data_IF_099221458227
#
_entry.id   IF_099221458227
#
_cell.length_a   1.000
_cell.length_b   1.000
_cell.length_c   1.000
_cell.angle_alpha   90.00
_cell.angle_beta   90.00
_cell.angle_gamma   90.00
#
_symmetry.space_group_name_H-M   'P 1'
#
loop_
_entity.id
_entity.type
_entity.pdbx_description
1 polymer ?
#
# COMPACT_ATOMS: atom_id res chain seq x y z
N UNK A 1 -11.76 -19.99 -4.32
CA UNK A 1 -13.05 -21.01 -5.14
C UNK A 1 -12.94 -21.76 -6.13
N UNK A 2 -11.56 -22.16 -6.22
CA UNK A 2 -11.04 -23.22 -6.74
C UNK A 2 -11.62 -24.76 -6.11
N UNK A 3 -11.37 -24.27 -5.05
CA UNK A 3 -11.78 -25.16 -4.05
C UNK A 3 -13.50 -25.99 -4.29
N UNK A 4 -14.80 -25.57 -4.50
CA UNK A 4 -15.41 -25.92 -4.80
C UNK A 4 -15.73 -26.32 -6.45
N UNK A 5 -15.03 -25.86 -7.05
CA UNK A 5 -14.65 -26.48 -8.80
C UNK A 5 -14.44 -28.08 -8.81
N UNK A 6 -13.97 -28.69 -7.97
CA UNK A 6 -13.58 -30.09 -8.17
C UNK A 6 -14.62 -31.06 -6.96
N UNK A 7 -15.50 -30.32 -6.03
CA UNK A 7 -15.86 -30.87 -5.10
C UNK A 7 -17.72 -30.84 -5.03
N UNK A 8 -17.80 -29.72 -5.64
CA UNK A 8 -19.46 -29.58 -5.25
C UNK A 8 -19.76 -28.62 -6.80
N UNK A 9 -18.98 -28.11 -7.84
CA UNK A 9 -19.09 -27.61 -8.86
C UNK A 9 -19.56 -26.11 -8.42
N UNK A 10 -17.93 -25.24 -8.51
CA UNK A 10 -18.70 -24.13 -8.46
C UNK A 10 -19.71 -23.00 -9.32
N UNK A 11 -20.41 -23.36 -10.54
CA UNK A 11 -21.38 -23.00 -10.56
C UNK A 11 -22.36 -23.34 -9.40
N UNK A 12 -22.56 -24.38 -9.35
CA UNK A 12 -23.44 -24.52 -8.23
C UNK A 12 -23.99 -24.01 -7.34
N UNK A 13 -22.75 -23.89 -6.67
CA UNK A 13 -22.79 -22.92 -5.29
C UNK A 13 -23.18 -21.52 -5.56
N UNK A 14 -22.22 -21.34 -6.47
CA UNK A 14 -22.50 -19.93 -7.09
C UNK A 14 -24.38 -19.44 -7.48
N UNK A 15 -24.62 -20.32 -8.54
CA UNK A 15 -25.90 -20.06 -8.92
C UNK A 15 -26.73 -20.37 -8.07
N UNK A 16 -26.79 -21.30 -6.93
CA UNK A 16 -27.84 -21.14 -5.76
C UNK A 16 -28.08 -20.41 -4.66
N UNK A 17 -26.65 -19.87 -4.10
CA UNK A 17 -26.64 -18.53 -3.32
C UNK A 17 -27.04 -17.03 -4.12
N UNK A 18 -26.96 -16.97 -5.15
CA UNK A 18 -27.84 -16.03 -6.15
C UNK A 18 -28.81 -15.82 -6.01
N UNK A 19 -29.51 -16.83 -7.05
CA UNK A 19 -30.83 -17.36 -6.76
C UNK A 19 -31.75 -17.01 -5.52
N UNK A 20 -31.35 -17.65 -4.33
CA UNK A 20 -31.87 -17.25 -3.19
C UNK A 20 -31.49 -16.07 -2.49
N UNK A 21 -30.44 -14.94 -2.84
CA UNK A 21 -30.67 -14.24 -2.33
C UNK A 21 -31.18 -13.21 -3.06
N UNK A 22 -31.13 -12.92 -4.59
CA UNK A 22 -31.93 -12.58 -5.46
C UNK A 22 -33.38 -12.52 -5.76
N UNK A 23 -34.01 -13.77 -4.99
CA UNK A 23 -35.15 -13.88 -4.45
C UNK A 23 -35.71 -13.10 -3.15
N UNK A 24 -35.05 -13.32 -1.99
CA UNK A 24 -35.12 -12.75 -1.08
C UNK A 24 -34.77 -11.04 -1.23
N UNK A 25 -34.30 -10.49 -1.61
CA UNK A 25 -33.92 -9.19 -1.90
C UNK A 25 -34.92 -8.45 -3.13
N UNK A 26 -35.74 -9.31 -3.92
CA UNK A 26 -36.33 -8.83 -4.31
C UNK A 26 -37.59 -8.61 -4.00
N UNK A 27 -38.34 -9.37 -2.69
CA UNK A 27 -39.32 -9.75 -2.11
C UNK A 27 -38.90 -8.71 -0.82
N UNK A 28 -38.12 -8.08 -0.32
CA UNK A 28 -37.78 -7.54 0.82
C UNK A 28 -36.39 -6.23 0.24
N UNK A 29 -36.60 -5.52 -0.18
CA UNK A 29 -35.11 -4.92 -0.29
C UNK A 29 -34.28 -4.40 0.33
N UNK A 30 -34.35 -4.02 1.76
CA UNK A 30 -33.81 -3.55 2.92
C UNK A 30 -33.29 -4.83 3.30
N UNK A 31 -32.87 -6.03 2.34
CA UNK A 31 -32.04 -7.27 3.10
C UNK A 31 -30.88 -7.02 2.41
N UNK A 32 -30.34 -6.67 1.04
CA UNK A 32 -29.44 -6.28 0.77
C UNK A 32 -28.19 -5.14 1.96
N UNK A 33 -28.73 -4.29 2.59
CA UNK A 33 -28.28 -3.87 3.64
C UNK A 33 -28.10 -4.37 4.90
N UNK A 34 -28.94 -5.35 5.21
CA UNK A 34 -28.51 -6.67 6.70
C UNK A 34 -27.82 -7.31 5.79
N UNK A 35 -27.78 -7.89 4.67
CA UNK A 35 -26.58 -8.75 4.51
C UNK A 35 -25.25 -8.20 4.26
N UNK A 36 -24.83 -7.14 3.88
CA UNK A 36 -24.06 -6.39 4.07
C UNK A 36 -23.18 -6.29 6.02
N UNK A 37 -24.37 -5.97 6.25
CA UNK A 37 -24.30 -5.35 7.70
C UNK A 37 -23.71 -6.45 8.61
N UNK A 38 -24.41 -7.71 8.25
CA UNK A 38 -24.17 -9.28 8.81
C UNK A 38 -22.77 -9.72 8.44
N UNK A 39 -21.90 -9.05 6.94
CA UNK A 39 -20.90 -9.72 6.62
C UNK A 39 -19.92 -8.95 7.13
N UNK A 40 -20.08 -7.60 7.41
CA UNK A 40 -19.63 -6.84 7.61
C UNK A 40 -18.69 -6.88 9.59
N UNK A 41 -20.48 -7.05 9.98
CA UNK A 41 -19.93 -7.81 11.48
C UNK A 41 -19.28 -8.80 11.98
N UNK A 42 -19.30 -9.60 11.10
CA UNK A 42 -18.41 -11.16 10.73
C UNK A 42 -17.44 -10.85 10.85
N UNK A 43 -16.66 -9.88 9.83
CA UNK A 43 -14.90 -9.67 9.16
C UNK A 43 -14.54 -9.17 10.43
N UNK A 44 -14.95 -8.11 10.97
CA UNK A 44 -14.12 -7.45 11.98
C UNK A 44 -13.62 -7.53 12.99
N UNK A 45 -14.41 -8.68 14.06
CA UNK A 45 -13.92 -9.18 15.18
C UNK A 45 -12.90 -10.41 15.45
N UNK A 46 -13.12 -10.96 14.30
CA UNK A 46 -12.18 -12.31 14.15
C UNK A 46 -11.80 -12.58 12.85
N UNK A 47 -12.15 -11.52 11.82
CA UNK A 47 -11.89 -11.93 10.70
C UNK A 47 -13.19 -13.01 10.17
N UNK A 48 -13.47 -13.25 8.53
CA UNK A 48 -15.02 -13.53 8.08
C UNK A 48 -14.89 -14.82 8.29
N UNK A 49 -14.97 -15.55 9.82
CA UNK A 49 -14.88 -16.65 9.47
C UNK A 49 -16.37 -17.42 10.21
N UNK A 50 -17.61 -16.63 9.76
CA UNK A 50 -18.62 -16.80 10.08
C UNK A 50 -19.01 -17.28 11.59
N UNK A 51 -18.22 -16.78 12.46
CA UNK A 51 -18.49 -17.28 14.04
C UNK A 51 -19.78 -16.43 14.50
N UNK A 52 -20.44 -15.03 13.75
CA UNK A 52 -21.67 -14.41 14.03
C UNK A 52 -22.61 -15.19 13.90
N UNK A 53 -22.76 -16.23 12.73
CA UNK A 53 -23.71 -17.35 12.68
C UNK A 53 -24.27 -18.30 14.26
N UNK A 54 -23.16 -17.94 14.77
CA UNK A 54 -22.86 -19.46 16.15
C UNK A 54 -23.95 -19.30 17.26
N UNK A 55 -24.74 -19.94 17.44
CA UNK A 55 -25.88 -19.70 19.02
C UNK A 55 -24.96 -20.14 20.28
N UNK A 56 -25.00 -19.04 21.34
CA UNK A 56 -24.75 -19.61 22.39
C UNK A 56 -24.51 -20.65 22.98
N UNK A 57 -23.40 -21.22 23.27
CA UNK A 57 -23.30 -22.60 23.62
C UNK A 57 -23.95 -22.73 25.23
N UNK A 58 -23.75 -23.96 26.24
CA UNK A 58 -23.97 -23.37 27.74
C UNK A 58 -23.23 -22.71 28.05
N UNK A 59 -23.71 -22.55 29.44
CA UNK A 59 -22.18 -21.08 29.86
C UNK A 59 -21.33 -20.76 28.92
N UNK A 60 -21.10 -19.94 27.56
CA UNK A 60 -20.40 -19.59 26.90
C UNK A 60 -21.60 -18.10 26.09
N UNK A 61 -20.77 -17.25 25.72
CA UNK A 61 -21.28 -16.42 25.04
C UNK A 61 -21.16 -16.44 23.84
N UNK A 62 -21.79 -15.98 22.97
CA UNK A 62 -21.42 -15.91 21.43
C UNK A 62 -21.64 -14.94 21.05
N UNK A 63 -20.48 -14.35 19.61
CA UNK A 63 -20.85 -13.33 19.01
C UNK A 63 -22.01 -12.47 18.53
N UNK A 64 -22.64 -13.49 18.12
CA UNK A 64 -24.32 -13.39 17.28
C UNK A 64 -25.29 -12.46 18.22
N UNK A 65 -25.10 -12.83 19.92
CA UNK A 65 -25.73 -12.10 21.12
C UNK A 65 -24.94 -11.16 21.86
N UNK A 66 -23.87 -10.70 20.98
CA UNK A 66 -22.74 -9.37 21.85
C UNK A 66 -23.70 -8.07 21.46
N UNK A 67 -23.60 -7.10 22.09
CA UNK A 67 -24.15 -5.69 22.19
C UNK A 67 -24.48 -5.17 20.86
N UNK A 68 -23.42 -5.27 20.00
CA UNK A 68 -23.40 -4.75 18.72
C UNK A 68 -23.80 -5.28 17.29
N UNK A 69 -23.90 -6.37 18.20
CA UNK A 69 -24.40 -7.23 16.74
C UNK A 69 -26.39 -7.79 17.28
N UNK A 70 -26.57 -7.15 18.21
CA UNK A 70 -28.36 -7.11 18.52
C UNK A 70 -29.49 -7.04 17.52
N UNK A 71 -28.84 -5.59 16.50
CA UNK A 71 -29.39 -5.74 15.58
C UNK A 71 -29.46 -5.91 14.34
N UNK A 72 -27.87 -7.37 14.22
CA UNK A 72 -27.82 -7.89 13.35
C UNK A 72 -29.18 -8.75 12.69
N UNK A 73 -29.19 -9.01 11.21
CA UNK A 73 -30.51 -10.03 10.78
C UNK A 73 -29.92 -10.54 9.58
N UNK A 74 -30.99 -11.14 8.51
CA UNK A 74 -30.48 -12.20 7.71
C UNK A 74 -29.86 -13.20 7.56
N UNK A 75 -29.83 -13.40 9.08
CA UNK A 75 -29.26 -15.17 9.47
C UNK A 75 -30.13 -16.38 8.65
N UNK A 76 -31.69 -16.11 8.61
CA UNK A 76 -32.16 -17.07 8.29
C UNK A 76 -32.20 -17.35 6.52
N UNK A 77 -31.50 -15.94 5.97
CA UNK A 77 -31.31 -16.28 4.42
C UNK A 77 -29.98 -16.99 4.14
N UNK A 78 -29.02 -16.65 4.70
CA UNK A 78 -27.98 -17.58 5.08
C UNK A 78 -28.21 -19.21 5.43
N UNK A 79 -29.05 -19.66 6.40
CA UNK A 79 -29.37 -20.58 6.81
C UNK A 79 -30.05 -21.62 5.79
N UNK A 80 -30.93 -20.98 5.19
CA UNK A 80 -31.67 -21.12 4.05
C UNK A 80 -30.61 -21.68 2.92
N UNK A 81 -29.47 -21.08 2.30
CA UNK A 81 -28.71 -21.43 1.32
C UNK A 81 -27.97 -22.82 2.00
N UNK A 82 -27.50 -22.26 3.07
CA UNK A 82 -27.07 -23.54 3.58
C UNK A 82 -27.54 -24.73 3.71
N UNK A 83 -28.31 -24.49 4.18
CA UNK A 83 -29.80 -26.22 4.35
C UNK A 83 -29.90 -26.65 2.19
N UNK A 84 -29.68 -25.96 1.43
CA UNK A 84 -30.19 -26.22 0.42
C UNK A 84 -28.59 -26.62 -0.79
N UNK A 85 -27.60 -25.77 0.08
CA UNK A 85 -26.31 -26.34 -0.33
C UNK A 85 -25.41 -28.18 0.09
N UNK A 86 -26.50 -27.96 1.59
CA UNK A 86 -26.02 -29.39 1.84
C UNK A 86 -26.80 -30.30 1.78
N UNK A 87 -27.81 -30.07 1.34
CA UNK A 87 -28.45 -31.37 0.19
C UNK A 87 -28.34 -31.48 -1.06
N UNK A 88 -27.51 -30.61 -1.55
CA UNK A 88 -26.40 -30.78 -2.84
C UNK A 88 -25.20 -31.65 -2.96
N UNK A 89 -24.40 -30.82 -1.74
CA UNK A 89 -23.06 -30.77 -1.35
C UNK A 89 -22.12 -31.11 0.02
N UNK A 90 -23.04 -32.27 0.70
CA UNK A 90 -23.06 -32.20 2.34
C UNK A 90 -21.40 -31.89 2.62
N UNK A 91 -21.63 -31.05 3.72
CA UNK A 91 -20.62 -30.65 4.17
C UNK A 91 -19.43 -30.14 3.54
N UNK A 92 -19.64 -29.58 2.44
CA UNK A 92 -18.43 -29.09 1.38
C UNK A 92 -18.67 -27.61 1.62
N UNK A 93 -19.44 -26.79 1.70
CA UNK A 93 -19.86 -25.01 1.22
C UNK A 93 -19.76 -24.71 3.04
N UNK A 94 -18.50 -23.82 2.81
CA UNK A 94 -18.65 -23.21 4.58
C UNK A 94 -19.52 -22.19 4.87
N UNK A 95 -19.87 -21.85 5.67
CA UNK A 95 -20.81 -20.13 5.97
C UNK A 95 -20.17 -19.28 5.80
N UNK A 96 -18.84 -18.89 5.89
CA UNK A 96 -18.20 -17.85 5.65
C UNK A 96 -18.00 -17.92 4.49
N UNK A 97 -18.14 -18.44 3.08
CA UNK A 97 -18.06 -18.39 1.92
C UNK A 97 -19.54 -17.48 1.37
N UNK A 98 -20.55 -18.50 2.08
CA UNK A 98 -21.70 -17.79 2.02
C UNK A 98 -22.10 -16.62 2.42
N UNK A 99 -21.66 -16.52 3.80
CA UNK A 99 -21.63 -14.60 3.91
C UNK A 99 -21.05 -14.09 3.31
N UNK A 100 -19.97 -14.02 2.75
CA UNK A 100 -19.29 -13.13 1.62
C UNK A 100 -19.88 -12.93 0.40
N UNK A 101 -20.51 -14.37 -0.07
CA UNK A 101 -21.14 -14.16 -1.87
C UNK A 101 -22.50 -13.62 -1.42
N UNK A 102 -23.57 -14.29 -0.60
CA UNK A 102 -24.79 -13.69 -0.27
C UNK A 102 -24.69 -11.98 -0.55
N UNK A 103 -23.29 -11.51 1.07
CA UNK A 103 -23.60 -10.09 0.60
C UNK A 103 -22.83 -9.29 -0.83
N UNK A 104 -21.87 -9.98 -1.44
CA UNK A 104 -21.99 -9.95 -3.07
C UNK A 104 -23.21 -9.74 -3.81
N UNK A 105 -23.87 -10.85 -3.76
CA UNK A 105 -24.73 -11.14 -4.24
C UNK A 105 -26.22 -10.17 -4.53
N UNK A 106 -26.05 -9.71 -2.71
CA UNK A 106 -27.20 -8.90 -2.35
C UNK A 106 -26.98 -7.41 -2.88
N UNK A 107 -25.84 -6.85 -3.28
CA UNK A 107 -25.37 -5.23 -3.79
C UNK A 107 -25.59 -5.57 -5.53
N UNK A 108 -24.89 -6.56 -6.18
CA UNK A 108 -25.49 -7.05 -7.25
C UNK A 108 -26.60 -7.17 -8.09
N UNK A 109 -27.89 -7.33 -6.95
CA UNK A 109 -29.30 -7.19 -7.70
C UNK A 109 -29.57 -6.29 -8.49
N UNK A 110 -29.65 -5.94 -9.79
CA UNK A 110 -30.43 -5.15 -10.46
C UNK A 110 -31.82 -5.97 -11.10
N UNK A 111 -32.54 -5.31 -10.55
CA UNK A 111 -33.81 -5.12 -10.65
C UNK A 111 -34.50 -4.63 -12.54
N UNK A 112 -35.00 -5.23 -13.14
CA UNK A 112 -35.14 -4.98 -14.62
C UNK A 112 -36.05 -3.87 -14.81
N UNK A 113 -36.88 -2.97 -13.69
CA UNK A 113 -37.94 -2.47 -13.72
C UNK A 113 -38.00 -1.02 -13.10
N UNK A 114 -36.81 -0.45 -12.39
CA UNK A 114 -36.31 0.36 -11.59
C UNK A 114 -34.90 0.58 -11.29
N UNK A 115 -34.35 2.03 -12.23
CA UNK A 115 -33.58 2.50 -10.98
C UNK A 115 -33.88 2.97 -10.26
N UNK A 116 -33.10 2.31 -8.46
CA UNK A 116 -33.51 2.79 -7.68
C UNK A 116 -32.58 3.84 -7.43
N UNK A 117 -33.24 4.97 -6.71
CA UNK A 117 -32.79 6.18 -6.23
C UNK A 117 -32.48 5.76 -4.64
N UNK A 118 -31.20 6.35 -4.16
CA UNK A 118 -30.80 6.57 -2.62
C UNK A 118 -31.21 7.78 -2.25
N UNK A 119 -32.10 8.42 -2.73
CA UNK A 119 -32.69 9.80 -1.94
C UNK A 119 -32.13 9.74 -0.35
N UNK A 120 -31.74 10.61 0.62
CA UNK A 120 -31.92 10.73 2.50
C UNK A 120 -33.29 10.35 2.34
N UNK A 121 -34.28 10.59 1.92
CA UNK A 121 -35.63 9.64 2.13
C UNK A 121 -35.86 8.64 1.58
N UNK A 122 -35.33 8.37 1.26
CA UNK A 122 -35.39 6.11 0.55
C UNK A 122 -34.57 5.71 1.01
N UNK A 123 -34.40 4.37 1.45
CA UNK A 123 -33.52 3.70 2.27
C UNK A 123 -33.30 2.39 1.60
N UNK A 124 -33.63 2.74 0.48
CA UNK A 124 -34.24 1.17 -0.29
C UNK A 124 -32.70 0.82 -1.74
N UNK A 125 -31.56 1.60 -2.12
CA UNK A 125 -31.14 1.16 -2.93
C UNK A 125 -29.52 1.07 -2.59
N UNK A 126 -28.74 0.81 -3.31
CA UNK A 126 -27.06 1.02 -3.03
C UNK A 126 -26.39 1.74 -4.03
N UNK A 127 -26.24 3.13 -3.49
CA UNK A 127 -25.70 4.33 -4.86
C UNK A 127 -24.70 5.30 -4.48
N UNK A 128 -24.00 6.32 -4.87
CA UNK A 128 -23.39 7.54 -4.49
C UNK A 128 -23.79 8.25 -3.45
N UNK A 129 -24.88 8.60 -3.37
CA UNK A 129 -25.98 9.23 -3.17
C UNK A 129 -26.06 9.85 -1.52
N UNK A 130 -25.34 8.93 -0.85
CA UNK A 130 -24.76 9.34 0.48
C UNK A 130 -23.72 10.67 0.45
N UNK A 131 -22.82 10.02 -0.46
CA UNK A 131 -21.35 10.95 -0.75
C UNK A 131 -21.91 12.09 -0.84
N UNK A 132 -22.96 12.18 -1.67
CA UNK A 132 -22.94 13.82 -1.87
C UNK A 132 -23.97 14.29 -0.88
N UNK A 133 -24.93 13.68 -0.30
CA UNK A 133 -25.27 13.96 0.96
C UNK A 133 -24.11 13.99 2.17
N UNK A 134 -23.29 13.55 2.57
CA UNK A 134 -22.31 13.22 3.43
C UNK A 134 -21.24 15.42 3.18
N UNK A 135 -21.23 15.19 1.99
CA UNK A 135 -20.60 17.13 1.43
C UNK A 135 -21.19 17.94 1.44
N UNK A 136 -22.91 17.63 1.72
CA UNK A 136 -23.38 18.99 1.76
C UNK A 136 -23.35 19.19 3.50
N UNK A 137 -22.34 18.18 4.11
CA UNK A 137 -23.24 18.29 6.36
C UNK A 137 -24.19 17.41 6.41
N UNK A 138 -24.63 17.16 5.63
CA UNK A 138 -26.33 16.13 5.90
C UNK A 138 -25.86 14.27 6.49
N UNK A 139 -24.87 14.21 7.42
CA UNK A 139 -24.43 12.85 7.47
C UNK A 139 -25.15 12.75 9.11
N UNK A 140 -25.77 11.82 9.31
CA UNK A 140 -26.63 11.37 10.41
C UNK A 140 -26.31 11.17 11.46
N UNK A 141 -24.96 10.34 11.40
CA UNK A 141 -23.85 10.24 12.89
C UNK A 141 -22.60 10.82 12.81
N UNK A 142 -22.25 10.93 14.41
CA UNK A 142 -21.12 11.69 14.35
C UNK A 142 -19.66 10.94 13.43
N UNK A 143 -19.96 9.65 13.27
CA UNK A 143 -18.91 8.92 12.66
C UNK A 143 -18.49 9.57 11.33
N UNK A 144 -20.81 9.95 10.24
CA UNK A 144 -20.29 10.50 9.34
C UNK A 144 -19.52 11.79 8.89
N UNK A 145 -19.80 12.41 10.01
CA UNK A 145 -19.08 13.89 9.91
C UNK A 145 -17.60 13.73 10.09
N UNK A 146 -16.79 12.75 10.82
CA UNK A 146 -15.87 12.19 10.98
C UNK A 146 -14.76 12.06 9.32
N UNK A 147 -15.58 11.83 8.68
CA UNK A 147 -15.24 11.67 7.08
C UNK A 147 -14.66 13.10 6.52
N UNK A 148 -15.17 13.71 7.13
CA UNK A 148 -14.72 15.23 6.29
C UNK A 148 -14.26 16.11 7.23
N UNK A 149 -13.86 15.78 8.37
CA UNK A 149 -12.84 16.44 9.05
C UNK A 149 -11.22 16.39 9.15
N UNK A 150 -10.88 15.43 8.15
CA UNK A 150 -9.82 15.37 7.69
C UNK A 150 -9.70 15.46 5.54
N UNK A 151 -8.59 16.24 5.74
CA UNK A 151 -8.67 16.80 4.14
C UNK A 151 -8.49 15.69 3.25
N UNK A 152 -8.02 15.24 3.64
CA UNK A 152 -7.47 13.49 2.62
C UNK A 152 -8.56 12.35 2.60
N UNK A 153 -9.33 12.50 4.04
CA UNK A 153 -10.99 11.80 3.74
C UNK A 153 -11.98 12.37 3.33
N UNK A 154 -11.66 13.84 2.81
CA UNK A 154 -12.70 14.59 2.26
C UNK A 154 -12.55 14.37 0.93
N UNK A 155 -11.29 14.78 0.44
CA UNK A 155 -10.77 14.18 -1.28
C UNK A 155 -11.32 12.39 -1.57
N UNK A 156 -11.34 11.95 -0.63
CA UNK A 156 -12.12 10.08 -1.19
C UNK A 156 -13.75 10.60 -0.94
N UNK A 157 -13.94 10.73 0.09
CA UNK A 157 -15.59 11.05 0.13
C UNK A 157 -16.20 11.71 -1.34
N UNK A 158 -14.78 13.25 -1.76
CA UNK A 158 -15.50 14.13 -3.06
C UNK A 158 -15.73 13.14 -4.21
N UNK A 159 -14.63 12.10 -4.24
CA UNK A 159 -14.89 11.18 -5.65
C UNK A 159 -15.50 10.13 -5.12
N UNK A 160 -16.29 9.62 -4.17
CA UNK A 160 -16.99 8.75 -4.38
C UNK A 160 -18.64 8.84 -4.96
N UNK A 161 -18.73 10.54 -4.80
CA UNK A 161 -19.95 11.12 -5.38
C UNK A 161 -20.48 10.05 -6.88
N UNK A 162 -19.16 10.33 -7.60
CA UNK A 162 -19.35 9.36 -9.21
C UNK A 162 -19.73 7.98 -8.69
N UNK A 163 -20.68 7.64 -9.25
CA UNK A 163 -21.30 6.18 -9.38
C UNK A 163 -20.04 5.20 -9.81
N UNK A 164 -19.23 4.83 -10.74
CA UNK A 164 -18.55 4.15 -11.49
C UNK A 164 -17.36 4.15 -10.44
N UNK A 165 -16.47 5.48 -9.69
CA UNK A 165 -15.87 5.09 -8.87
C UNK A 165 -15.79 4.80 -7.51
N UNK A 166 -17.54 5.18 -6.87
CA UNK A 166 -17.65 4.41 -5.82
C UNK A 166 -17.91 2.74 -6.04
N UNK A 167 -19.06 2.23 -7.06
CA UNK A 167 -18.38 1.38 -6.90
C UNK A 167 -17.40 -0.19 -7.04
N UNK A 168 -16.65 0.79 -7.60
CA UNK A 168 -15.63 0.25 -8.46
C UNK A 168 -14.48 0.04 -6.61
N UNK A 169 -14.50 0.93 -5.91
CA UNK A 169 -13.59 1.28 -4.77
C UNK A 169 -14.74 0.62 -3.87
N UNK A 170 -16.05 0.29 -3.55
CA UNK A 170 -16.82 -0.42 -2.45
C UNK A 170 -16.56 -1.88 -2.81
N UNK A 171 -16.28 -2.77 -4.34
CA UNK A 171 -16.35 -3.80 -4.40
C UNK A 171 -14.96 -4.33 -3.98
N UNK A 172 -13.66 -3.19 -3.98
CA UNK A 172 -12.47 -3.35 -4.00
C UNK A 172 -12.70 -4.07 -2.01
N UNK A 173 -13.14 -2.72 -1.22
CA UNK A 173 -13.34 -2.71 -0.15
C UNK A 173 -13.96 -4.31 0.83
N UNK A 174 -15.25 -4.54 -0.69
CA UNK A 174 -15.34 -6.01 0.03
C UNK A 174 -14.58 -7.21 -0.04
N UNK A 175 -13.76 -7.14 -1.49
CA UNK A 175 -13.44 -7.95 -1.20
C UNK A 175 -12.09 -8.40 -0.20
N UNK A 176 -10.99 -7.05 0.17
CA UNK A 176 -10.34 -6.78 0.85
C UNK A 176 -10.74 -7.65 2.09
N UNK A 177 -12.04 -7.01 2.17
CA UNK A 177 -12.69 -7.22 3.88
C UNK A 177 -13.04 -8.63 3.97
N UNK A 178 -13.05 -9.53 3.05
CA UNK A 178 -13.64 -10.94 3.32
C UNK A 178 -12.41 -11.89 2.99
N UNK A 179 -11.27 -11.16 2.71
CA UNK A 179 -9.76 -11.88 2.74
C UNK A 179 -9.09 -11.50 3.85
N UNK A 180 -9.86 -11.01 5.15
CA UNK A 180 -8.91 -10.38 6.02
C UNK A 180 -8.35 -11.43 6.84
N UNK A 181 -8.33 -12.35 7.12
CA UNK A 181 -7.44 -13.66 7.71
C UNK A 181 -6.64 -14.11 7.07
N UNK A 182 -6.53 -14.15 5.69
CA UNK A 182 -5.64 -14.37 4.66
C UNK A 182 -4.40 -13.37 4.67
N UNK A 183 -5.06 -11.92 4.33
CA UNK A 183 -4.25 -11.05 3.92
C UNK A 183 -3.26 -11.12 5.98
N UNK A 184 -4.00 -11.28 7.38
CA UNK A 184 -3.50 -11.07 8.40
C UNK A 184 -2.26 -11.71 8.43
N UNK A 185 -2.41 -13.21 7.78
CA UNK A 185 -1.16 -14.13 7.87
C UNK A 185 0.16 -13.78 6.85
N UNK A 186 -0.48 -12.87 5.73
CA UNK A 186 0.58 -12.33 4.87
C UNK A 186 1.30 -11.48 5.29
N UNK A 187 1.08 -10.60 5.80
CA UNK A 187 1.05 -9.21 6.61
C UNK A 187 2.20 -10.01 7.74
N UNK A 188 2.36 -11.18 8.37
CA UNK A 188 2.48 -11.38 9.77
C UNK A 188 4.14 -12.07 9.03
N UNK A 189 3.66 -12.99 7.91
CA UNK A 189 4.76 -13.93 7.11
C UNK A 189 5.82 -12.56 6.97
N UNK A 190 5.42 -11.61 6.48
CA UNK A 190 6.29 -10.52 5.51
C UNK A 190 7.13 -10.16 6.67
N UNK A 191 6.36 -9.22 7.81
CA UNK A 191 6.48 -8.66 9.05
C UNK A 191 8.41 -9.67 9.38
N UNK A 192 7.73 -10.65 9.67
CA UNK A 192 8.40 -11.74 10.69
C UNK A 192 9.76 -11.88 9.87
N UNK A 193 9.90 -12.42 8.68
CA UNK A 193 11.09 -12.41 7.62
C UNK A 193 11.77 -10.79 7.43
N UNK A 194 11.16 -9.79 7.52
CA UNK A 194 11.36 -8.42 7.67
C UNK A 194 12.10 -8.18 8.66
N UNK A 195 11.99 -8.51 9.83
CA UNK A 195 11.96 -8.38 11.16
C UNK A 195 13.35 -8.99 11.28
N UNK A 196 13.40 -10.20 11.19
CA UNK A 196 14.58 -11.13 11.36
C UNK A 196 15.89 -10.83 10.61
N UNK A 197 15.58 -10.65 9.23
CA UNK A 197 16.39 -9.62 8.16
C UNK A 197 17.20 -8.37 8.67
N UNK A 198 16.34 -7.04 9.05
CA UNK A 198 16.66 -5.70 10.04
C UNK A 198 17.19 -6.39 11.89
N UNK A 199 16.94 -7.29 12.07
CA UNK A 199 17.52 -7.96 13.25
C UNK A 199 18.98 -8.34 13.11
N UNK A 200 19.40 -9.09 11.88
CA UNK A 200 20.54 -9.48 11.71
C UNK A 200 21.26 -8.75 10.91
N UNK A 201 20.85 -7.91 9.92
CA UNK A 201 21.55 -6.25 9.68
C UNK A 201 20.52 -5.10 9.43
N UNK A 202 21.25 -4.20 10.18
CA UNK A 202 20.36 -2.78 10.20
C UNK A 202 19.99 -1.66 9.11
N UNK A 203 21.09 -2.10 8.20
CA UNK A 203 21.31 -1.54 6.96
C UNK A 203 20.04 -2.43 5.93
N UNK A 204 19.39 -3.23 6.02
CA UNK A 204 18.70 -3.90 5.42
C UNK A 204 16.94 -2.78 5.65
N UNK A 205 16.74 -1.91 6.88
CA UNK A 205 16.13 -0.53 6.67
C UNK A 205 16.05 0.04 5.64
N UNK A 206 17.06 0.58 5.11
CA UNK A 206 17.48 1.93 4.80
C UNK A 206 17.47 1.05 2.90
N UNK A 207 17.69 -0.66 2.69
CA UNK A 207 17.93 -0.78 1.56
C UNK A 207 16.43 -1.16 0.44
N UNK A 208 15.58 -1.53 1.69
CA UNK A 208 14.53 -2.14 1.32
C UNK A 208 13.30 -1.30 1.03
N UNK A 209 13.56 -0.22 1.91
CA UNK A 209 12.93 1.51 2.00
C UNK A 209 13.10 1.90 0.45
N UNK A 210 14.83 2.03 -0.03
CA UNK A 210 15.12 2.44 -1.44
C UNK A 210 14.30 1.61 -2.47
N UNK A 211 14.97 0.17 -2.71
CA UNK A 211 14.14 -0.43 -3.16
C UNK A 211 12.65 -0.28 -3.46
N UNK A 212 11.71 -0.30 -2.29
CA UNK A 212 10.47 0.54 -2.77
C UNK A 212 9.90 1.77 -3.09
N UNK A 213 11.04 2.89 -3.22
CA UNK A 213 11.11 4.57 -3.52
C UNK A 213 11.37 3.60 -5.31
N UNK A 214 12.48 3.08 -5.64
CA UNK A 214 12.99 2.71 -7.22
C UNK A 214 12.20 1.75 -7.74
N UNK A 215 11.71 1.35 -7.00
CA UNK A 215 10.17 0.50 -7.93
C UNK A 215 9.13 1.34 -8.18
N UNK A 216 8.78 2.51 -7.44
CA UNK A 216 7.83 3.15 -7.63
C UNK A 216 7.45 4.52 -8.79
N UNK A 217 9.10 4.85 -8.73
CA UNK A 217 8.98 5.87 -9.45
C UNK A 217 9.70 5.48 -11.38
N UNK A 218 9.70 4.82 -11.22
CA UNK A 218 10.12 4.41 -12.76
C UNK A 218 8.54 4.14 -13.99
N UNK A 219 8.34 3.18 -13.20
CA UNK A 219 6.65 2.96 -14.07
C UNK A 219 5.94 2.55 -13.15
N UNK A 220 5.69 2.82 -12.04
CA UNK A 220 4.70 3.17 -10.82
C UNK A 220 5.26 1.41 -10.21
N UNK A 221 4.59 1.32 -8.34
CA UNK A 221 4.63 0.34 -7.62
C UNK A 221 4.12 -0.57 -8.10
N UNK A 222 4.67 -0.94 -9.73
CA UNK A 222 3.92 -2.27 -9.52
C UNK A 222 5.15 -3.72 -9.90
N UNK A 223 6.26 -3.84 -8.80
CA UNK A 223 7.44 -4.81 -8.80
C UNK A 223 8.54 -4.91 -10.63
N UNK A 224 8.25 -4.18 -11.26
CA UNK A 224 8.44 -3.95 -12.66
C UNK A 224 10.26 -4.10 -12.31
N UNK A 225 11.05 -3.64 -11.40
CA UNK A 225 12.52 -3.28 -10.62
C UNK A 225 13.00 -4.67 -10.38
N UNK A 226 11.98 -5.84 -10.41
CA UNK A 226 12.10 -6.86 -9.51
C UNK A 226 12.72 -7.96 -10.71
N UNK A 227 12.43 -7.47 -12.43
CA UNK A 227 12.72 -8.06 -13.39
C UNK A 227 14.16 -8.57 -13.48
N UNK A 228 14.36 -9.59 -14.22
CA UNK A 228 15.44 -10.20 -14.87
C UNK A 228 16.08 -9.38 -16.16
N UNK A 229 17.04 -9.46 -16.61
CA UNK A 229 17.24 -9.23 -18.14
C UNK A 229 17.21 -10.91 -18.54
N UNK A 230 16.38 -10.89 -19.48
CA UNK A 230 16.09 -11.98 -20.65
C UNK A 230 17.20 -11.77 -21.70
N UNK A 231 18.19 -12.78 -22.07
CA UNK A 231 19.25 -13.03 -23.02
C UNK A 231 19.71 -11.87 -23.09
N UNK A 232 19.84 -10.91 -24.34
CA UNK A 232 20.02 -9.65 -24.60
C UNK A 232 19.34 -8.45 -24.49
N UNK A 233 18.07 -8.71 -23.61
CA UNK A 233 17.78 -7.06 -22.85
C UNK A 233 18.28 -6.21 -21.69
N UNK A 234 17.63 -5.46 -21.42
CA UNK A 234 18.56 -4.50 -20.17
C UNK A 234 16.89 -3.95 -19.47
N UNK A 235 16.88 -4.30 -18.35
CA UNK A 235 16.02 -4.08 -17.20
C UNK A 235 16.37 -2.70 -16.46
N UNK A 236 15.22 -2.43 -15.85
CA UNK A 236 15.76 -1.25 -15.00
C UNK A 236 16.40 -1.57 -13.64
N UNK A 237 16.76 -3.07 -13.40
CA UNK A 237 17.11 -3.91 -12.34
C UNK A 237 18.87 -3.35 -12.62
N UNK A 238 19.22 -3.50 -14.11
CA UNK A 238 20.43 -3.73 -14.45
C UNK A 238 20.54 -2.27 -14.97
N UNK A 239 19.88 -0.75 -14.76
CA UNK A 239 20.38 0.30 -15.32
C UNK A 239 21.69 1.37 -13.89
N UNK A 240 22.04 2.15 -14.64
CA UNK A 240 23.08 2.74 -13.49
C UNK A 240 22.49 3.01 -12.28
N UNK A 241 21.58 3.85 -11.81
CA UNK A 241 20.98 4.12 -10.90
C UNK A 241 20.43 2.82 -10.05
N UNK A 242 20.10 1.59 -10.57
CA UNK A 242 19.80 0.73 -9.68
C UNK A 242 20.21 -0.53 -9.56
N UNK A 243 21.76 -0.36 -10.23
CA UNK A 243 23.07 -1.38 -9.71
C UNK A 243 23.29 -1.14 -8.85
N UNK A 244 22.93 -0.08 -7.60
CA UNK A 244 23.53 -0.62 -6.29
C UNK A 244 22.00 -1.06 -5.40
N UNK A 245 20.60 -1.01 -5.88
CA UNK A 245 19.78 -1.38 -5.38
C UNK A 245 19.91 -3.16 -4.38
N UNK A 246 19.45 -3.40 -3.75
CA UNK A 246 19.57 -4.77 -2.89
C UNK A 246 18.51 -5.25 -2.23
N UNK A 247 18.69 -6.14 -1.39
CA UNK A 247 17.03 -6.50 -0.96
C UNK A 247 16.54 -8.07 -1.69
N UNK A 248 16.83 -7.67 -3.06
CA UNK A 248 16.26 -7.99 -3.65
C UNK A 248 15.39 -9.88 -3.31
N UNK A 249 16.99 -10.51 -2.51
CA UNK A 249 17.03 -11.74 -2.07
C UNK A 249 15.85 -12.04 -0.96
N UNK A 250 15.77 -10.81 0.27
CA UNK A 250 14.80 -11.00 0.81
C UNK A 250 13.35 -11.19 0.33
N UNK A 251 13.26 -10.37 -0.64
CA UNK A 251 12.16 -10.07 -1.57
C UNK A 251 11.54 -11.98 -2.27
N UNK A 252 12.84 -12.60 -2.81
CA UNK A 252 12.68 -13.76 -3.41
C UNK A 252 12.44 -15.30 -1.81
N UNK A 253 13.02 -14.51 -0.90
CA UNK A 253 12.53 -15.77 0.32
C UNK A 253 11.14 -15.28 0.80
N UNK A 254 10.62 -13.84 0.96
CA UNK A 254 9.02 -13.41 1.17
C UNK A 254 7.84 -14.11 0.26
N UNK A 255 9.00 -14.10 -0.80
CA UNK A 255 7.85 -14.49 -2.01
C UNK A 255 7.05 -16.25 -2.08
N UNK A 256 8.84 -16.88 -1.75
CA UNK A 256 8.99 -18.48 -1.83
C UNK A 256 8.07 -19.25 -0.92
N UNK A 257 8.02 -18.63 0.61
CA UNK A 257 6.99 -18.42 1.46
C UNK A 257 5.53 -18.39 1.32
N UNK A 258 5.40 -17.04 0.79
CA UNK A 258 4.10 -17.15 0.50
C UNK A 258 3.75 -17.99 -0.62
N UNK A 259 4.52 -18.34 -1.74
CA UNK A 259 3.57 -19.40 -2.69
C UNK A 259 3.34 -20.36 -2.10
N UNK A 260 4.22 -21.22 -0.79
CA UNK A 260 4.49 -22.11 -0.30
C UNK A 260 2.67 -22.11 0.03
N UNK A 261 2.34 -21.42 1.04
CA UNK A 261 1.13 -21.16 1.81
C UNK A 261 -0.24 -20.40 1.05
N UNK A 262 0.01 -19.62 0.19
CA UNK A 262 -0.90 -19.25 -0.44
C UNK A 262 -0.46 -19.13 -2.22
N UNK A 263 -0.71 -20.10 -2.97
CA UNK A 263 -0.17 -20.05 -4.04
C UNK A 263 -0.59 -19.09 -5.45
N UNK A 264 -0.21 -18.09 -5.95
CA UNK A 264 -0.68 -17.36 -6.81
C UNK A 264 -1.16 -16.05 -6.38
N UNK A 265 -1.72 -15.81 -4.99
CA UNK A 265 -1.94 -15.16 -4.21
C UNK A 265 -1.75 -13.09 -4.05
N UNK A 266 -0.71 -13.55 -3.36
CA UNK A 266 0.30 -12.46 -3.16
C UNK A 266 0.97 -11.54 -4.56
N UNK A 267 0.96 -10.41 -4.81
CA UNK A 267 1.51 -9.90 -5.96
C UNK A 267 3.35 -9.75 -5.20
N UNK A 268 4.36 -9.34 -6.33
CA UNK A 268 5.56 -9.17 -5.80
C UNK A 268 5.71 -7.45 -5.37
N UNK A 269 4.85 -6.77 -6.19
CA UNK A 269 5.05 -5.10 -5.72
C UNK A 269 4.48 -5.16 -4.66
N UNK A 270 3.25 -6.38 -4.08
CA UNK A 270 2.91 -5.59 -2.69
C UNK A 270 3.83 -6.59 -1.65
N UNK A 271 4.28 -6.83 -2.18
CA UNK A 271 6.15 -7.78 -1.05
C UNK A 271 6.81 -6.34 -0.65
N UNK A 272 7.08 -5.81 -1.91
CA UNK A 272 8.50 -4.72 -1.49
C UNK A 272 7.40 -3.44 -0.95
N UNK A 273 5.84 -3.25 -1.21
CA UNK A 273 5.46 -2.43 0.06
C UNK A 273 5.79 -2.70 1.17
N UNK A 274 4.99 -3.60 2.01
CA UNK A 274 5.24 -4.71 2.53
C UNK A 274 6.73 -4.46 3.37
N UNK A 275 7.33 -4.82 3.16
CA UNK A 275 8.62 -5.59 3.11
C UNK A 275 9.63 -3.67 3.86
N UNK A 276 9.16 -2.77 2.71
CA UNK A 276 9.71 -1.61 3.04
C UNK A 276 8.84 -0.90 4.41
N UNK A 277 7.17 -1.35 4.40
CA UNK A 277 7.21 -0.31 5.78
C UNK A 277 7.05 -1.10 6.88
N UNK A 278 7.34 -2.51 7.09
CA UNK A 278 7.96 -3.53 8.17
C UNK A 278 9.67 -3.21 8.42
N UNK A 279 10.48 -3.05 7.32
CA UNK A 279 11.61 -2.46 7.69
C UNK A 279 12.00 -1.34 8.44
N UNK A 280 11.49 -0.22 8.15
CA UNK A 280 11.38 0.63 9.05
C UNK A 280 10.63 0.85 10.36
N UNK A 281 9.31 0.03 10.65
CA UNK A 281 8.71 -0.27 11.52
C UNK A 281 9.95 -0.97 12.70
N UNK A 282 10.35 -2.05 12.32
CA UNK A 282 11.13 -2.75 13.07
C UNK A 282 11.56 -2.39 14.59
N UNK A 283 12.67 -0.84 14.54
CA UNK A 283 13.00 0.03 15.25
C UNK A 283 11.93 0.24 16.62
N UNK A 284 10.55 0.43 16.01
CA UNK A 284 10.02 1.34 16.63
C UNK A 284 8.57 0.01 17.55
N UNK A 285 8.71 -0.96 16.48
CA UNK A 285 7.50 -2.20 16.99
C UNK A 285 6.20 -2.21 16.40
N UNK A 286 6.49 -1.21 16.06
CA UNK A 286 4.68 -0.94 15.52
C UNK A 286 4.56 -0.38 14.10
N UNK A 287 3.41 -0.73 13.72
CA UNK A 287 3.07 -0.32 12.04
C UNK A 287 3.47 1.54 11.51
N UNK A 288 4.32 1.51 10.75
CA UNK A 288 4.77 3.33 10.32
C UNK A 288 3.60 3.96 9.90
N UNK A 289 3.17 2.63 9.10
CA UNK A 289 2.18 3.23 7.77
C UNK A 289 0.91 1.81 7.38
N UNK A 290 -0.12 2.30 6.83
CA UNK A 290 -0.86 0.76 6.22
C UNK A 290 -0.58 0.80 4.94
N UNK A 291 -0.13 -0.65 4.60
CA UNK A 291 -0.12 -0.81 2.98
C UNK A 291 -1.48 -1.47 2.52
N UNK A 292 -1.79 -0.11 1.00
CA UNK A 292 -3.08 -1.24 0.82
C UNK A 292 -2.96 -2.28 -0.50
N UNK A 293 -2.92 -3.38 0.06
CA UNK A 293 -2.43 -4.74 -0.89
C UNK A 293 -3.28 -4.09 -2.23
N UNK A 294 -3.26 -5.34 -2.76
CA UNK A 294 -4.16 -5.69 -4.11
C UNK A 294 -3.17 -5.50 -5.18
N UNK A 295 -1.94 -5.10 -4.95
CA UNK A 295 -1.41 -4.40 -6.50
C UNK A 295 -1.14 -6.00 -7.20
N UNK A 296 -1.37 -5.52 -8.83
CA UNK A 296 -0.85 -6.56 -9.63
C UNK A 296 0.79 -6.11 -10.43
N UNK A 297 1.71 -7.32 -10.62
CA UNK A 297 2.87 -7.24 -11.09
C UNK A 297 2.81 -6.93 -12.50
N UNK A 298 3.81 -5.80 -12.99
CA UNK A 298 4.00 -5.14 -14.21
C UNK A 298 5.20 -5.97 -14.97
N UNK A 299 4.70 -6.26 -16.20
CA UNK A 299 5.04 -7.46 -17.34
C UNK A 299 6.35 -6.55 -18.35
N UNK A 300 6.58 -5.32 -17.62
CA UNK A 300 7.90 -4.88 -18.56
C UNK A 300 8.77 -3.60 -17.97
N UNK A 301 9.90 -3.99 -17.61
CA UNK A 301 11.18 -3.54 -17.33
C UNK A 301 12.36 -2.91 -18.31
N UNK A 302 12.36 -1.77 -18.81
CA UNK A 302 13.54 -0.66 -19.31
C UNK A 302 14.40 -0.38 -18.92
N UNK A 303 15.71 -0.44 -18.88
CA UNK A 303 16.80 0.36 -18.50
C UNK A 303 16.82 1.48 -18.79
N UNK A 304 15.62 2.07 -20.13
CA UNK A 304 15.76 3.14 -20.71
C UNK A 304 15.43 4.53 -20.20
N UNK A 305 14.03 3.97 -19.57
CA UNK A 305 13.43 4.58 -18.64
C UNK A 305 13.64 4.91 -16.90
N UNK A 306 14.98 4.55 -16.92
CA UNK A 306 15.43 4.89 -15.29
C UNK A 306 16.23 6.22 -15.42
N UNK A 307 16.39 6.72 -15.93
CA UNK A 307 17.48 7.63 -16.17
C UNK A 307 16.69 9.27 -16.45
N UNK A 308 15.42 8.83 -17.24
CA UNK A 308 14.22 10.07 -16.80
C UNK A 308 13.50 10.08 -15.72
N UNK A 309 13.04 9.18 -15.05
CA UNK A 309 12.25 9.20 -14.05
C UNK A 309 13.05 9.23 -12.37
N UNK A 310 14.39 8.50 -12.33
CA UNK A 310 14.42 9.10 -11.03
C UNK A 310 15.46 9.83 -10.62
N UNK A 311 15.23 10.83 -9.78
CA UNK A 311 15.94 12.40 -9.59
C UNK A 311 17.70 12.10 -9.12
N UNK A 312 17.61 12.62 -9.63
CA UNK A 312 19.17 12.60 -10.06
C UNK A 312 20.06 13.28 -7.96
N UNK A 313 21.12 12.98 -7.68
CA UNK A 313 21.91 13.36 -6.59
C UNK A 313 21.96 14.77 -6.96
N UNK A 314 22.20 15.34 -7.86
CA UNK A 314 22.92 16.47 -8.99
C UNK A 314 21.90 17.21 -8.91
N UNK A 315 19.84 17.12 -9.13
CA UNK A 315 19.34 18.08 -9.03
C UNK A 315 18.50 18.88 -8.65
N UNK A 316 18.49 20.00 -8.87
CA UNK A 316 17.83 21.38 -8.43
C UNK A 316 16.25 21.37 -8.26
N UNK A 317 16.04 21.83 -7.54
CA UNK A 317 14.86 22.32 -6.99
C UNK A 317 13.63 21.72 -7.65
N UNK A 318 13.51 22.93 -8.76
CA UNK A 318 12.62 22.83 -10.31
C UNK A 318 12.05 21.34 -10.42
N UNK A 319 13.64 20.55 -11.36
CA UNK A 319 13.95 19.42 -11.85
C UNK A 319 12.88 18.47 -10.38
N UNK A 320 13.54 18.30 -9.35
CA UNK A 320 12.69 17.54 -8.04
C UNK A 320 11.61 17.53 -8.47
N UNK A 321 10.62 19.13 -7.87
CA UNK A 321 9.40 19.10 -8.06
C UNK A 321 8.94 18.83 -9.15
N UNK A 322 9.05 19.06 -9.97
CA UNK A 322 8.64 18.50 -12.20
C UNK A 322 8.46 17.03 -11.54
N UNK A 323 9.89 16.72 -11.05
CA UNK A 323 9.70 15.12 -10.92
C UNK A 323 8.69 14.08 -10.22
N UNK A 324 8.51 14.88 -9.23
CA UNK A 324 7.32 14.17 -8.03
C UNK A 324 6.16 14.67 -8.54
N UNK A 325 6.28 16.14 -9.38
CA UNK A 325 4.65 16.39 -10.14
C UNK A 325 4.27 15.29 -11.11
N UNK A 326 5.07 14.87 -12.13
CA UNK A 326 4.86 13.69 -12.93
C UNK A 326 4.32 12.19 -12.09
N UNK A 327 4.13 12.34 -11.20
CA UNK A 327 3.75 10.78 -9.84
C UNK A 327 2.82 11.45 -9.11
N UNK A 328 1.96 12.58 -9.59
CA UNK A 328 1.00 13.15 -8.68
C UNK A 328 1.45 13.53 -7.05
N UNK A 329 2.45 13.42 -7.28
CA UNK A 329 3.01 14.18 -5.70
C UNK A 329 3.75 15.50 -5.36
N UNK A 330 3.22 16.14 -4.62
CA UNK A 330 3.57 17.74 -4.38
C UNK A 330 4.72 17.85 -3.82
N UNK A 331 4.40 19.14 -3.52
CA UNK A 331 6.14 19.62 -2.93
C UNK A 331 6.27 19.30 -1.36
N UNK A 332 5.20 19.04 -0.51
CA UNK A 332 5.11 18.09 0.64
C UNK A 332 5.67 16.97 0.82
N UNK A 333 5.03 16.44 -0.32
CA UNK A 333 5.51 14.81 -0.28
C UNK A 333 7.04 14.59 -1.09
N UNK A 334 7.93 15.64 -1.79
CA UNK A 334 8.89 16.17 -1.99
C UNK A 334 10.01 16.32 -0.82
N UNK A 335 9.51 17.44 -0.02
CA UNK A 335 10.49 17.42 0.95
C UNK A 335 10.27 16.60 2.08
N UNK A 336 9.05 16.02 2.31
CA UNK A 336 8.49 14.59 3.43
C UNK A 336 9.51 13.40 3.29
N UNK A 337 9.70 13.30 1.87
CA UNK A 337 9.80 11.77 1.32
C UNK A 337 11.37 11.98 1.10
N UNK A 338 12.14 13.05 0.85
CA UNK A 338 13.48 13.55 0.65
C UNK A 338 14.02 12.87 2.77
N UNK A 339 12.91 13.12 3.46
CA UNK A 339 13.59 12.53 4.81
C UNK A 339 14.27 11.66 4.78
N UNK A 340 13.61 10.34 3.72
CA UNK A 340 14.27 9.12 4.18
C UNK A 340 16.02 8.75 4.31
N UNK A 341 16.54 9.99 3.52
CA UNK A 341 17.91 10.28 3.75
C UNK A 341 18.49 10.10 5.25
N UNK A 342 17.87 9.92 6.31
CA UNK A 342 18.17 9.96 7.91
C UNK A 342 18.72 8.43 7.91
N UNK A 343 18.21 7.45 7.00
CA UNK A 343 18.57 6.13 7.42
C UNK A 343 19.31 5.33 5.64
N UNK A 344 20.65 4.99 6.19
CA UNK A 344 21.29 4.27 5.24
C UNK A 344 22.70 5.38 4.41
N UNK A 345 23.08 4.49 3.55
CA UNK A 345 24.47 4.78 3.08
C UNK A 345 24.33 5.14 1.71
N UNK A 346 25.38 6.36 1.32
CA UNK A 346 25.87 6.62 -0.44
C UNK A 346 27.36 5.89 -0.77
N UNK A 347 27.88 6.39 -1.44
CA UNK A 347 28.94 6.42 -1.84
C UNK A 347 29.33 7.82 -2.49
N UNK A 348 30.89 7.69 -1.98
CA UNK A 348 31.48 8.52 -2.43
C UNK A 348 31.32 9.41 -4.30
N UNK A 349 31.25 8.04 -5.14
CA UNK A 349 31.19 8.67 -6.69
C UNK A 349 29.87 9.68 -6.89
N UNK A 350 28.97 9.82 -5.59
CA UNK A 350 27.68 10.19 -6.08
C UNK A 350 27.89 11.99 -5.24
N UNK A 351 28.88 11.93 -4.75
CA UNK A 351 28.67 13.20 -3.98
C UNK A 351 30.65 13.83 -4.80
N UNK A 352 31.73 12.91 -5.54
CA UNK A 352 32.50 13.56 -5.95
C UNK A 352 32.69 14.86 -6.70
N UNK A 353 31.22 15.33 -7.35
CA UNK A 353 31.68 16.59 -8.10
C UNK A 353 31.33 17.80 -7.24
N UNK A 354 30.02 17.51 -5.98
CA UNK A 354 29.94 18.39 -5.35
C UNK A 354 31.14 18.67 -4.33
N UNK A 355 32.12 18.11 -4.01
CA UNK A 355 32.88 17.84 -3.34
C UNK A 355 34.49 18.59 -4.08
N UNK A 356 34.27 18.50 -5.13
CA UNK A 356 36.03 18.94 -5.91
C UNK A 356 35.54 19.90 -7.42
N UNK A 357 34.43 19.46 -8.29
CA UNK A 357 34.19 19.85 -9.28
C UNK A 357 33.08 20.32 -9.39
N UNK A 358 32.43 20.96 -8.44
CA UNK A 358 30.91 21.64 -8.55
C UNK A 358 30.50 22.51 -9.87
N UNK A 359 31.31 23.29 -9.71
CA UNK A 359 31.05 24.50 -11.09
C UNK A 359 32.13 24.35 -12.53
N UNK A 360 32.88 23.34 -12.24
CA UNK A 360 33.55 22.52 -13.28
C UNK A 360 35.28 23.08 -13.45
N UNK A 361 35.62 23.76 -12.56
CA UNK A 361 36.66 24.39 -12.56
C UNK A 361 38.15 23.65 -11.21
N UNK A 362 37.51 23.05 -10.09
CA UNK A 362 38.17 22.37 -8.89
C UNK A 362 37.82 23.15 -7.60
N UNK A 363 36.21 23.27 -7.53
CA UNK A 363 35.58 24.10 -6.56
C UNK A 363 34.55 23.30 -5.79
N UNK A 364 34.24 23.16 -4.45
CA UNK A 364 32.95 22.92 -3.37
C UNK A 364 31.89 23.66 -3.71
N UNK A 365 30.79 22.92 -3.31
CA UNK A 365 29.76 23.40 -3.58
C UNK A 365 29.48 24.38 -2.26
N UNK A 366 29.40 25.35 -2.38
CA UNK A 366 29.29 26.90 -1.73
C UNK A 366 27.92 26.67 -0.71
N UNK A 367 26.93 25.87 -1.51
CA UNK A 367 25.30 25.71 -0.13
C UNK A 367 25.84 24.50 1.16
N UNK A 368 27.17 23.86 0.79
CA UNK A 368 27.34 22.82 1.72
C UNK A 368 28.56 23.29 2.84
N UNK A 369 27.87 22.61 3.89
CA UNK A 369 28.72 23.60 5.07
C UNK A 369 30.19 23.41 4.85
N UNK A 370 31.69 24.34 5.00
CA UNK A 370 32.66 24.48 5.06
C UNK A 370 32.80 23.51 5.52
N UNK A 371 32.98 23.10 7.59
CA UNK A 371 33.74 22.18 7.90
C UNK A 371 33.44 20.92 7.75
N UNK A 372 31.73 20.43 7.48
CA UNK A 372 31.44 19.44 7.31
C UNK A 372 32.19 18.29 5.53
N UNK A 373 31.92 20.07 5.00
CA UNK A 373 33.04 19.18 3.64
C UNK A 373 34.50 18.73 3.94
N UNK A 374 34.75 19.59 4.66
CA UNK A 374 36.21 19.05 4.99
C UNK A 374 36.36 17.41 5.64
N UNK A 375 34.95 17.48 6.41
CA UNK A 375 34.94 16.10 6.66
C UNK A 375 35.01 14.63 5.71
N UNK A 376 33.78 15.58 4.87
CA UNK A 376 33.47 14.72 3.79
C UNK A 376 35.15 14.10 2.56
N UNK A 377 35.43 15.63 2.85
CA UNK A 377 36.75 15.20 1.88
C UNK A 377 37.95 14.33 2.60
N UNK A 378 37.79 14.11 3.79
CA UNK A 378 38.82 12.98 4.10
C UNK A 378 38.70 11.36 4.20
N UNK A 379 36.99 11.40 4.16
CA UNK A 379 36.28 9.53 3.80
C UNK A 379 36.43 9.54 2.47
N UNK A 380 36.03 10.47 1.54
CA UNK A 380 36.00 10.49 0.17
C UNK A 380 37.24 11.32 -0.76
N UNK A 381 38.36 10.44 -0.69
CA UNK A 381 39.75 10.90 -1.40
C UNK A 381 39.70 11.43 -3.00
N UNK A 382 40.47 12.09 -3.58
CA UNK A 382 40.01 12.57 -4.87
C UNK A 382 41.84 12.23 -5.04
N UNK A 383 41.88 11.14 -6.56
CA UNK A 383 40.85 10.33 -6.86
C UNK A 383 40.52 9.14 -6.11
N UNK A 384 38.85 9.35 -6.44
CA UNK A 384 37.67 8.18 -5.46
C UNK A 384 37.80 7.10 -5.46
N UNK A 385 37.91 6.16 -4.79
CA UNK A 385 37.17 4.60 -4.49
C UNK A 385 36.17 4.20 -4.73
N UNK A 386 35.38 3.98 -5.78
CA UNK A 386 34.47 3.82 -6.20
C UNK A 386 33.34 3.09 -5.04
N UNK A 387 34.01 1.99 -4.45
CA UNK A 387 33.74 1.27 -3.01
C UNK A 387 33.69 1.96 -1.78
N UNK A 388 33.97 3.18 -1.37
CA UNK A 388 34.04 4.02 -0.47
C UNK A 388 32.41 4.50 0.01
N UNK A 389 31.89 4.19 0.99
CA UNK A 389 30.50 4.45 1.39
C UNK A 389 30.62 5.41 2.73
N UNK A 390 29.66 6.14 2.77
CA UNK A 390 29.28 7.17 4.11
C UNK A 390 28.01 7.37 4.30
N UNK A 391 27.81 7.42 5.93
CA UNK A 391 26.64 8.19 5.49
C UNK A 391 25.91 9.07 5.28
N UNK A 392 24.45 8.98 4.79
CA UNK A 392 23.59 9.95 4.39
C UNK A 392 22.95 11.25 4.76
N UNK A 393 22.91 10.58 6.33
CA UNK A 393 22.68 11.65 7.34
C UNK A 393 24.26 11.25 8.39
N UNK A 394 24.55 12.57 8.91
CA UNK A 394 25.83 12.08 9.64
C UNK A 394 25.52 11.50 11.39
N UNK A 395 26.08 10.54 11.82
CA UNK A 395 25.58 9.65 12.82
C UNK A 395 24.09 8.93 13.30
N UNK A 396 23.51 8.83 12.00
CA UNK A 396 22.29 8.15 12.22
C UNK A 396 21.95 7.49 11.55
N UNK A 397 22.85 6.60 10.49
CA UNK A 397 22.89 5.60 8.63
C UNK A 397 22.01 4.72 9.58
N UNK A 398 21.82 4.06 10.85
CA UNK A 398 21.47 2.79 10.84
C UNK A 398 19.77 3.09 11.66
N UNK A 399 19.45 4.50 11.68
CA UNK A 399 18.37 4.62 12.66
C UNK A 399 17.30 5.10 11.72
N UNK A 400 15.59 5.03 11.86
CA UNK A 400 15.13 6.61 10.72
C UNK A 400 14.70 7.07 12.29
N UNK A 401 14.80 8.57 11.56
CA UNK A 401 14.41 9.24 12.85
C UNK A 401 14.10 11.03 11.98
N UNK A 402 14.22 12.05 12.45
CA UNK A 402 13.93 13.46 11.80
C UNK A 402 15.83 14.24 12.05
N UNK A 403 16.82 13.32 12.03
CA UNK A 403 18.12 14.75 12.19
C UNK A 403 17.91 15.29 10.78
N UNK A 404 17.74 14.29 9.83
CA UNK A 404 18.01 14.67 8.26
C UNK A 404 17.72 16.11 8.75
N UNK A 405 16.70 16.67 8.87
CA UNK A 405 16.33 17.82 8.95
C UNK A 405 16.82 18.92 9.59
N UNK A 406 17.41 18.35 10.74
CA UNK A 406 18.26 18.94 11.68
C UNK A 406 19.73 19.22 10.64
N UNK A 407 20.27 18.10 10.27
CA UNK A 407 21.17 18.47 9.30
C UNK A 407 21.47 19.39 7.99
N UNK A 408 20.14 19.37 7.84
CA UNK A 408 19.82 19.58 5.91
C UNK A 408 19.82 21.35 6.35
N UNK A 409 19.22 21.82 7.56
CA UNK A 409 19.14 22.79 7.99
C UNK A 409 20.55 23.85 8.34
N UNK A 410 21.65 22.93 9.30
CA UNK A 410 22.59 23.40 9.07
C UNK A 410 23.87 23.45 7.54
N UNK A 411 22.97 23.27 6.83
CA UNK A 411 23.69 23.01 5.31
C UNK A 411 24.55 21.87 5.45
N UNK A 412 24.04 20.48 6.26
CA UNK A 412 24.82 19.46 6.16
C UNK A 412 23.94 18.18 5.28
N UNK A 413 22.74 18.82 4.22
CA UNK A 413 22.42 17.44 3.80
C UNK A 413 23.78 17.51 2.58
N UNK A 414 23.87 16.02 2.22
CA UNK A 414 24.81 15.26 1.51
C UNK A 414 25.32 15.38 -0.28
N UNK A 415 24.00 15.50 -0.59
CA UNK A 415 23.09 15.55 -1.53
C UNK A 415 23.10 16.92 -2.54
N UNK A 416 23.38 17.63 -3.80
CA UNK A 416 23.21 18.43 -4.07
C UNK A 416 21.55 19.06 -4.23
N UNK A 417 20.96 18.00 -4.08
CA UNK A 417 19.47 17.52 -4.51
C UNK A 417 18.92 17.67 -2.82
N UNK A 418 19.45 17.67 -1.70
CA UNK A 418 19.25 17.52 -0.36
C UNK A 418 19.48 19.06 -0.37
N UNK A 419 20.47 20.23 -0.34
CA UNK A 419 20.51 21.50 -0.12
C UNK A 419 19.77 22.27 -1.03
N UNK A 420 18.63 21.84 -2.31
CA UNK A 420 18.15 22.27 -3.26
C UNK A 420 16.91 22.61 -2.48
N UNK A 421 16.42 21.68 -1.32
CA UNK A 421 15.25 22.10 -0.56
C UNK A 421 15.43 23.43 -0.04
N UNK A 422 16.74 23.58 0.18
CA UNK A 422 16.76 25.00 1.00
C UNK A 422 16.63 26.41 0.23
N UNK A 423 16.44 25.93 -1.31
CA UNK A 423 16.62 27.39 -2.34
C UNK A 423 14.96 27.77 -2.56
N UNK A 424 14.03 26.77 -2.42
CA UNK A 424 12.58 27.41 -2.30
C UNK A 424 12.06 27.77 -0.82
N UNK A 425 11.29 29.14 -0.12
CA UNK A 425 11.05 29.43 0.80
C UNK A 425 10.41 28.50 1.46
N UNK A 426 9.33 27.95 0.74
CA UNK A 426 8.16 26.97 1.78
C UNK A 426 8.44 25.68 1.84
N UNK A 427 9.68 24.98 1.01
CA UNK A 427 10.36 23.98 1.41
C UNK A 427 10.71 24.13 2.65
N UNK A 428 11.58 25.22 2.99
CA UNK A 428 12.14 25.47 3.75
C UNK A 428 11.79 25.65 5.18
N UNK A 429 11.11 26.10 5.05
CA UNK A 429 10.14 26.75 6.28
C UNK A 429 9.25 25.21 6.60
N UNK A 430 9.45 24.31 5.81
CA UNK A 430 8.61 22.70 5.55
C UNK A 430 9.84 21.97 6.58
N UNK A 431 11.45 22.41 6.27
CA UNK A 431 12.52 21.68 6.93
C UNK A 431 12.49 21.75 8.32
N UNK A 432 12.43 23.37 8.88
CA UNK A 432 12.08 23.25 10.22
C UNK A 432 11.39 22.62 10.99
N UNK A 433 10.09 22.60 10.17
CA UNK A 433 8.98 22.04 11.13
C UNK A 433 9.48 20.45 11.29
N UNK A 434 9.59 19.93 9.81
CA UNK A 434 9.79 18.36 10.17
C UNK A 434 11.23 17.60 10.91
N UNK A 435 12.03 18.93 11.87
CA UNK A 435 12.45 18.25 12.72
C UNK A 435 12.16 17.55 14.16
N UNK A 436 10.84 18.28 13.97
CA UNK A 436 10.21 17.15 15.08
C UNK A 436 9.40 15.98 14.63
N UNK A 437 10.36 14.74 15.93
CA UNK A 437 9.77 13.62 14.93
C UNK A 437 8.70 13.10 14.87
N UNK A 438 7.63 13.59 15.72
CA UNK A 438 6.25 13.22 15.81
C UNK A 438 6.03 13.84 14.39
N UNK A 439 6.01 14.96 13.87
CA UNK A 439 5.17 15.80 12.98
C UNK A 439 5.79 14.38 11.95
N UNK A 440 7.53 14.61 11.81
CA UNK A 440 7.67 14.14 10.55
C UNK A 440 7.17 12.58 10.50
N UNK A 441 6.84 11.40 11.26
CA UNK A 441 6.75 10.33 11.20
C UNK A 441 5.23 10.33 10.69
N UNK A 442 4.58 10.82 11.27
CA UNK A 442 3.22 11.35 10.77
C UNK A 442 3.21 11.56 9.18
N UNK A 443 3.85 12.78 8.93
CA UNK A 443 3.81 13.08 7.46
C UNK A 443 4.32 12.28 6.60
N UNK A 444 5.46 11.70 6.85
CA UNK A 444 5.94 10.24 6.50
C UNK A 444 4.85 9.13 6.11
N UNK A 445 4.24 8.76 7.15
CA UNK A 445 3.35 7.82 6.77
C UNK A 445 2.73 8.03 6.02
N UNK A 446 1.79 9.48 5.63
CA UNK A 446 0.89 9.89 4.44
C UNK A 446 1.57 10.25 3.13
N UNK A 447 2.72 10.51 3.05
CA UNK A 447 3.34 10.28 1.99
C UNK A 447 4.19 8.96 1.52
N UNK A 448 4.69 8.29 2.14
CA UNK A 448 4.44 7.05 1.98
C UNK A 448 3.49 6.24 1.24
N UNK A 449 1.85 6.53 1.79
CA UNK A 449 0.65 5.94 1.54
C UNK A 449 0.91 6.55 -0.28
N UNK A 450 0.84 7.90 -0.41
CA UNK A 450 0.53 8.44 -1.49
C UNK A 450 1.74 7.80 -2.43
N UNK A 451 3.15 8.03 -1.97
CA UNK A 451 4.13 7.23 -2.98
C UNK A 451 3.44 5.63 -3.17
N UNK A 452 2.94 4.75 -2.49
CA UNK A 452 2.36 3.66 -2.60
C UNK A 452 1.53 3.34 -3.66
N UNK A 453 0.65 3.96 -3.71
CA UNK A 453 0.18 4.38 -4.63
C UNK A 453 0.16 4.41 -6.36
N UNK A 454 1.31 5.16 -6.45
CA UNK A 454 2.24 5.52 -7.74
C UNK A 454 1.50 4.35 -8.67
N UNK A 455 0.94 4.86 -9.77
CA UNK A 455 0.38 3.91 -11.25
C UNK A 455 0.32 2.56 -10.60
N UNK A 456 -0.07 2.38 -9.85
CA UNK A 456 -0.39 0.58 -9.41
C UNK A 456 -1.53 -0.34 -10.11
N UNK A 457 -0.75 -1.41 -10.56
CA UNK A 457 -1.65 -2.07 -11.20
C UNK A 457 -2.66 -3.13 -10.97
N UNK A 458 -3.54 -2.82 -11.06
CA UNK A 458 -4.82 -3.84 -10.39
C UNK A 458 -6.12 -3.79 -11.80
N UNK A 459 -7.13 -5.19 -11.36
CA UNK A 459 -8.06 -5.49 -12.28
C UNK A 459 -7.36 -6.19 -13.75
N UNK A 460 -6.54 -6.84 -13.75
CA UNK A 460 -5.66 -7.43 -15.00
C UNK A 460 -5.06 -6.47 -15.63
N UNK A 461 -4.54 -5.40 -15.67
CA UNK A 461 -3.76 -4.55 -15.83
C UNK A 461 -2.20 -5.30 -15.72
N UNK A 462 -1.85 -6.15 -14.95
CA UNK A 462 -0.45 -6.91 -14.53
C UNK A 462 -0.58 -8.21 -14.63
N UNK A 463 0.10 -9.09 -13.27
CA UNK A 463 0.01 -10.56 -13.46
C UNK A 463 0.39 -10.55 -11.43
N UNK A 464 0.01 -11.93 -11.33
CA UNK A 464 0.62 -12.22 -9.94
C UNK A 464 1.78 -13.30 -10.23
N UNK A 465 2.72 -12.76 -10.10
CA UNK A 465 4.09 -13.95 -10.69
C UNK A 465 4.22 -15.07 -9.33
N UNK A 466 4.73 -16.36 -10.23
CA UNK A 466 5.27 -17.04 -8.99
C UNK A 466 6.29 -16.64 -8.19
N UNK A 467 7.36 -16.18 -9.66
CA UNK A 467 8.82 -16.04 -9.08
C UNK A 467 8.84 -13.87 -9.72
N UNK A 468 9.47 -13.40 -8.54
CA UNK A 468 9.61 -12.09 -8.80
C UNK A 468 10.59 -11.80 -9.37
N UNK A 469 11.05 -12.42 -9.58
CA UNK A 469 12.24 -12.43 -11.10
C UNK A 469 11.83 -12.59 -12.79
N UNK A 470 10.90 -12.84 -13.07
CA UNK A 470 10.18 -13.40 -14.48
C UNK A 470 8.84 -13.32 -14.47
N UNK A 471 8.40 -13.10 -15.35
CA UNK A 471 7.08 -12.81 -15.98
C UNK A 471 6.53 -14.35 -16.13
N UNK A 472 4.97 -14.65 -15.81
CA UNK A 472 4.88 -16.08 -15.57
C UNK A 472 4.79 -16.56 -17.52
N UNK A 473 5.36 -17.81 -17.51
CA UNK A 473 4.46 -18.11 -19.39
C UNK A 473 3.36 -18.06 -19.56
N UNK A 474 3.07 -17.69 -20.58
CA UNK A 474 1.41 -17.21 -21.31
C UNK A 474 1.34 -18.91 -21.48
#
# INVERSE_FOLDING_TARGET
MNYYKKQCGSVVVENTIKEIVWSKVAESPALAAKLLRLHYHDCFVRGCDASILLDPAQNKTAEKTAGPNRSVSGYDVIDEIKTTLEASCPGIVSCADILALAARDAVSFQNPTTALEMDPNSALSFDSDYFRSLNKHKGLFVSDAALLTNQESAMVVKSLENPMVFFAKFARSMVRMGAIEVLTDVENTVRDIVWKKVEENPAMAAKLLRLHYHDCFVRGCDGSILLDPVQNTTTEKTAGPNRSVTGYDIIDEIKTTLETECPGIVSCADIVALAARDAVSFQFKTEMWPVFTGREDGKVSLAAEVGANLPSANANFTTLLTQFGNKELNMDDLVILSGAHTIGNSRCVLVARRLYNFTGIGDVDPSLNATYAQTLRKICPNPQNPATTLEMDPDSSLTFDSDYFRSLNQHKGLFVSDAALLTNQQSAQMTEVLQNPDVFFARFARSMVRMGAIEVLTEGQGEVRKSCRVINSQ
#
